data_IF_247569770506
#
_entry.id   IF_247569770506
#
_cell.length_a   1.000
_cell.length_b   1.000
_cell.length_c   1.000
_cell.angle_alpha   90.00
_cell.angle_beta   90.00
_cell.angle_gamma   90.00
#
_symmetry.space_group_name_H-M   'P 1'
#
loop_
_entity.id
_entity.type
_entity.pdbx_description
1 polymer ?
#
# COMPACT_ATOMS: atom_id res chain seq x y z
N UNK A 1 20.41 9.35 3.67
CA UNK A 1 19.96 8.85 5.33
C UNK A 1 18.97 7.66 5.17
N UNK A 2 19.57 6.96 5.72
CA UNK A 2 18.52 5.51 5.73
C UNK A 2 17.57 5.48 6.79
N UNK A 3 16.59 5.08 6.80
CA UNK A 3 15.79 5.26 7.73
C UNK A 3 16.00 3.85 8.70
N UNK A 4 16.38 3.28 8.04
CA UNK A 4 16.88 1.42 9.18
C UNK A 4 17.45 2.08 10.54
N UNK A 5 17.96 2.59 10.55
CA UNK A 5 19.15 3.03 12.31
C UNK A 5 17.76 3.48 13.34
N UNK A 6 16.83 4.15 12.54
CA UNK A 6 15.37 4.83 13.48
C UNK A 6 14.68 3.33 13.73
N UNK A 7 14.47 2.47 12.31
CA UNK A 7 13.95 1.27 12.79
C UNK A 7 14.46 0.27 14.07
N UNK A 8 16.21 0.42 13.84
CA UNK A 8 16.46 -0.35 14.64
C UNK A 8 16.61 0.31 16.33
N UNK A 9 16.28 1.52 16.27
CA UNK A 9 15.74 1.98 17.87
C UNK A 9 14.20 1.53 18.43
N UNK A 10 13.94 1.18 17.18
CA UNK A 10 12.03 0.72 17.82
C UNK A 10 12.10 -0.55 18.97
N UNK A 11 11.53 -0.47 20.04
CA UNK A 11 11.17 -1.72 21.08
C UNK A 11 10.09 -1.66 20.75
N UNK A 12 9.46 -2.45 20.16
CA UNK A 12 7.82 -3.09 20.24
C UNK A 12 7.49 -3.39 21.12
N UNK A 13 7.96 -4.19 22.41
CA UNK A 13 7.63 -4.51 23.25
C UNK A 13 6.88 -3.28 24.31
N UNK A 14 8.13 -2.60 24.08
CA UNK A 14 7.72 -1.01 25.12
C UNK A 14 6.63 -0.38 24.48
N UNK A 15 7.16 0.05 23.36
CA UNK A 15 5.86 0.63 22.73
C UNK A 15 4.12 -0.23 22.61
N UNK A 16 4.37 -1.43 22.59
CA UNK A 16 2.81 -1.93 22.54
C UNK A 16 2.51 -1.79 24.54
N UNK A 17 3.36 -1.91 25.01
CA UNK A 17 3.39 -1.82 26.46
C UNK A 17 2.80 -0.57 27.15
N UNK A 18 3.53 0.45 26.65
CA UNK A 18 3.06 1.73 26.77
C UNK A 18 1.54 2.55 26.14
N UNK A 19 1.48 1.76 24.81
CA UNK A 19 -0.28 1.71 24.45
C UNK A 19 -1.33 1.43 25.44
N UNK A 20 -0.59 0.34 26.02
CA UNK A 20 -1.37 -0.92 26.95
C UNK A 20 -1.80 -0.02 28.29
N UNK A 21 -1.14 0.89 28.31
CA UNK A 21 -1.02 1.65 29.67
C UNK A 21 -1.85 2.53 29.47
N UNK A 22 -1.91 3.29 28.55
CA UNK A 22 -2.66 4.89 28.09
C UNK A 22 -4.03 4.71 29.02
N UNK A 23 -4.30 5.64 29.49
CA UNK A 23 -5.55 5.78 30.55
C UNK A 23 -6.85 6.98 29.59
N UNK A 24 -7.94 6.91 30.13
CA UNK A 24 -8.86 7.55 29.81
C UNK A 24 -8.65 9.02 29.71
N UNK A 25 -7.58 9.50 30.55
CA UNK A 25 -7.34 10.91 31.04
C UNK A 25 -6.36 11.04 30.01
N UNK A 26 -5.35 10.09 29.38
CA UNK A 26 -4.54 11.00 27.77
C UNK A 26 -4.93 10.53 26.70
N UNK A 27 -5.98 9.77 26.69
CA UNK A 27 -7.26 10.07 25.64
C UNK A 27 -7.83 11.06 25.43
N UNK A 28 -8.67 11.79 26.51
CA UNK A 28 -9.11 13.06 26.69
C UNK A 28 -8.11 14.19 26.16
N UNK A 29 -6.79 14.02 26.52
CA UNK A 29 -5.57 15.14 26.60
C UNK A 29 -6.04 14.79 25.41
N UNK A 30 -5.27 13.99 24.07
CA UNK A 30 -4.98 13.96 22.87
C UNK A 30 -6.55 14.39 22.28
N UNK A 31 -7.49 14.33 22.57
CA UNK A 31 -8.86 14.66 21.68
C UNK A 31 -8.60 16.38 21.59
N UNK A 32 -8.21 16.80 22.88
CA UNK A 32 -8.35 18.20 23.60
C UNK A 32 -7.21 18.73 22.69
N UNK A 33 -6.43 18.45 21.89
CA UNK A 33 -5.44 19.04 20.88
C UNK A 33 -5.62 19.23 19.88
N UNK A 34 -5.09 20.36 19.07
CA UNK A 34 -5.47 21.08 17.18
C UNK A 34 -4.02 20.10 17.07
N UNK A 35 -2.93 19.64 17.52
CA UNK A 35 -1.49 18.70 16.78
C UNK A 35 -1.16 17.99 17.87
N UNK A 36 -1.24 16.72 17.35
CA UNK A 36 -1.32 15.50 17.68
C UNK A 36 0.53 15.05 17.38
N UNK A 37 0.79 14.20 18.84
CA UNK A 37 1.96 13.37 18.61
C UNK A 37 2.24 12.26 18.70
N UNK A 38 3.30 11.49 18.82
CA UNK A 38 3.26 10.24 18.84
C UNK A 38 2.65 9.61 19.98
N UNK A 39 2.84 10.24 21.65
CA UNK A 39 2.28 9.74 22.26
C UNK A 39 0.74 9.90 22.69
N UNK A 40 0.31 11.20 21.80
CA UNK A 40 -0.93 11.12 22.00
C UNK A 40 -1.51 9.96 20.82
N UNK A 41 -1.08 9.88 19.83
CA UNK A 41 -1.31 8.53 19.07
C UNK A 41 -1.83 6.99 19.56
N UNK A 42 -0.62 6.51 20.41
CA UNK A 42 -0.58 5.73 21.48
C UNK A 42 -2.03 5.70 22.19
N UNK A 43 -2.19 7.20 22.79
CA UNK A 43 -3.64 6.93 23.73
C UNK A 43 -4.89 7.00 22.80
N UNK A 44 -4.85 7.41 21.19
CA UNK A 44 -6.00 7.16 20.86
C UNK A 44 -6.32 5.75 20.00
N UNK A 45 -5.01 4.86 19.69
CA UNK A 45 -5.28 4.04 19.78
C UNK A 45 -5.33 3.05 20.43
N UNK A 46 -5.56 2.95 22.28
CA UNK A 46 -5.48 2.15 23.26
C UNK A 46 -6.51 1.48 23.38
N UNK A 47 -7.06 0.56 24.33
CA UNK A 47 -7.98 0.31 25.11
C UNK A 47 -8.66 0.95 25.52
N UNK A 48 -8.38 2.08 25.97
CA UNK A 48 -8.94 3.36 26.56
C UNK A 48 -9.47 4.38 26.02
N UNK A 49 -9.55 4.25 24.66
CA UNK A 49 -9.90 4.84 23.60
C UNK A 49 -11.02 4.13 23.07
N UNK A 50 -11.45 3.04 23.38
CA UNK A 50 -12.31 2.31 22.87
C UNK A 50 -14.17 3.46 23.01
N UNK A 51 -14.35 4.02 23.77
CA UNK A 51 -15.77 4.75 23.94
C UNK A 51 -15.39 5.78 23.31
N UNK A 52 -14.67 6.11 23.31
CA UNK A 52 -14.33 7.89 21.99
C UNK A 52 -14.22 7.28 20.73
N UNK A 53 -14.79 6.34 20.33
CA UNK A 53 -14.65 5.49 18.79
C UNK A 53 -15.20 6.41 17.77
N UNK A 54 -16.55 6.69 18.11
CA UNK A 54 -17.41 8.31 17.81
C UNK A 54 -17.07 9.20 17.45
N UNK A 55 -16.02 9.59 18.73
CA UNK A 55 -16.16 10.73 18.59
C UNK A 55 -15.13 11.25 18.06
N UNK A 56 -13.94 10.35 17.99
CA UNK A 56 -12.34 10.32 17.08
C UNK A 56 -13.16 10.55 15.32
N UNK A 57 -14.34 9.14 14.87
CA UNK A 57 -14.73 8.89 13.49
C UNK A 57 -15.54 10.67 13.40
N UNK A 58 -16.25 11.49 14.21
CA UNK A 58 -16.71 12.72 14.14
C UNK A 58 -14.90 13.78 13.36
N UNK A 59 -14.75 13.58 14.58
CA UNK A 59 -13.01 14.42 14.51
C UNK A 59 -12.15 14.37 13.05
N UNK A 60 -12.20 12.50 12.66
CA UNK A 60 -11.46 12.71 11.04
C UNK A 60 -12.18 12.73 10.13
N UNK A 61 -13.34 12.69 10.08
CA UNK A 61 -14.78 13.54 9.27
C UNK A 61 -14.82 14.97 9.12
N UNK A 62 -14.68 15.79 10.01
CA UNK A 62 -14.00 16.91 10.05
C UNK A 62 -13.32 17.47 9.59
N UNK A 63 -12.29 16.85 9.74
CA UNK A 63 -10.76 16.94 9.34
C UNK A 63 -10.47 17.10 7.29
N UNK A 64 -11.50 15.42 7.62
CA UNK A 64 -11.20 15.28 6.06
C UNK A 64 -12.05 16.24 4.77
N UNK A 65 -13.05 16.23 5.85
CA UNK A 65 -14.44 17.29 4.87
C UNK A 65 -13.46 18.67 4.98
N UNK A 66 -12.50 19.55 5.82
CA UNK A 66 -12.12 20.71 5.57
C UNK A 66 -10.90 20.53 4.89
N UNK A 67 -10.30 19.15 4.56
CA UNK A 67 -9.87 19.59 3.25
C UNK A 67 -9.61 19.08 1.96
N UNK A 68 -10.51 18.10 2.29
CA UNK A 68 -11.15 17.34 0.59
C UNK A 68 -12.53 18.26 -0.05
N UNK A 69 -13.35 18.43 1.06
CA UNK A 69 -14.50 18.95 0.49
C UNK A 69 -15.60 17.80 0.52
N UNK A 70 -15.95 17.21 -0.24
CA UNK A 70 -17.47 16.48 -0.80
C UNK A 70 -16.49 15.13 -1.83
N UNK A 71 -15.73 15.78 -2.38
CA UNK A 71 -15.00 14.83 -3.34
C UNK A 71 -14.38 13.42 -2.75
N UNK A 72 -14.88 12.67 -3.80
CA UNK A 72 -14.56 10.94 -3.49
C UNK A 72 -13.96 11.14 -4.67
N UNK A 73 -12.39 10.32 -4.54
CA UNK A 73 -11.83 9.71 -5.90
C UNK A 73 -12.44 8.35 -6.11
N UNK A 74 -12.65 7.77 -7.29
CA UNK A 74 -13.41 6.25 -7.81
C UNK A 74 -11.45 6.09 -8.39
N UNK A 75 -11.25 4.58 -8.25
CA UNK A 75 -10.05 4.50 -9.14
C UNK A 75 -10.73 2.71 -9.41
N UNK A 76 -10.43 1.69 -10.30
CA UNK A 76 -10.31 0.51 -10.85
C UNK A 76 -8.98 0.24 -10.37
N UNK A 77 -9.33 -1.44 -9.90
CA UNK A 77 -7.63 -2.13 -9.63
C UNK A 77 -7.76 -2.68 -11.40
N UNK A 78 -6.65 -2.96 -11.79
CA UNK A 78 -6.25 -4.04 -13.11
C UNK A 78 -5.22 -4.59 -12.83
N UNK A 79 -5.45 -6.16 -12.49
CA UNK A 79 -4.82 -7.06 -12.59
C UNK A 79 -4.21 -7.55 -13.56
N UNK A 80 -2.81 -6.85 -13.73
CA UNK A 80 -1.68 -7.06 -15.33
C UNK A 80 -1.27 -8.71 -14.70
N UNK A 81 -1.22 -9.16 -13.82
CA UNK A 81 -0.49 -10.47 -13.65
C UNK A 81 -0.96 -11.01 -11.99
N UNK A 82 -0.80 -12.43 -11.93
CA UNK A 82 -0.50 -12.79 -10.88
C UNK A 82 0.19 -13.86 -10.35
N UNK A 83 1.25 -14.05 -11.29
CA UNK A 83 2.48 -14.52 -10.96
C UNK A 83 3.35 -13.33 -10.00
N UNK A 84 3.87 -14.47 -9.24
CA UNK A 84 4.79 -13.95 -8.00
C UNK A 84 5.86 -15.12 -7.57
N UNK A 85 6.98 -14.56 -7.18
CA UNK A 85 7.68 -15.34 -6.64
C UNK A 85 8.19 -15.00 -5.45
N UNK A 86 7.30 -14.71 -4.58
CA UNK A 86 7.32 -14.62 -3.00
C UNK A 86 6.36 -15.69 -2.69
N UNK A 87 6.26 -16.05 -0.85
CA UNK A 87 6.05 -16.94 -0.41
C UNK A 87 5.18 -16.08 0.78
N UNK A 88 4.03 -15.11 0.67
CA UNK A 88 3.55 -14.65 1.71
C UNK A 88 2.35 -15.05 2.25
N UNK A 89 1.85 -15.43 3.82
CA UNK A 89 0.96 -16.34 4.36
C UNK A 89 -0.26 -15.66 4.15
N UNK A 90 -0.41 -14.63 3.75
CA UNK A 90 -1.62 -13.72 3.63
C UNK A 90 -1.80 -13.50 1.98
N UNK A 91 -1.31 -13.69 1.52
CA UNK A 91 -1.53 -13.34 -0.26
C UNK A 91 -2.31 -14.49 -1.19
N UNK A 92 -3.05 -14.47 -1.42
CA UNK A 92 -3.97 -14.96 -2.54
C UNK A 92 -3.20 -15.89 -4.09
N UNK A 93 -2.14 -14.63 -3.94
CA UNK A 93 -0.95 -15.35 -4.89
C UNK A 93 0.35 -15.74 -4.87
N UNK A 94 0.94 -15.84 -3.87
CA UNK A 94 1.75 -16.67 -2.58
C UNK A 94 1.89 -17.88 -3.68
N UNK A 95 3.45 -17.47 -3.93
CA UNK A 95 3.90 -18.96 -5.17
C UNK A 95 3.43 -20.19 -4.57
N UNK A 96 3.15 -20.54 -3.25
CA UNK A 96 2.93 -21.99 -2.55
C UNK A 96 1.47 -22.26 -3.52
N UNK A 97 0.62 -21.36 -3.47
CA UNK A 97 -1.22 -21.43 -4.01
C UNK A 97 -1.02 -22.06 -5.50
N UNK A 98 -1.94 -23.53 -5.60
CA UNK A 98 -2.04 -23.91 -6.92
C UNK A 98 -2.83 -23.35 -7.62
N UNK A 99 -2.54 -22.00 -7.68
CA UNK A 99 -3.82 -21.23 -8.65
C UNK A 99 -2.87 -21.65 -10.23
N UNK A 100 -4.05 -21.02 -11.57
CA UNK A 100 -3.46 -20.88 -12.52
C UNK A 100 -3.25 -19.75 -12.91
N UNK A 101 -2.03 -19.37 -13.06
CA UNK A 101 -0.73 -17.56 -13.23
C UNK A 101 -1.29 -17.90 -14.42
N UNK A 102 -1.55 -16.31 -14.68
CA UNK A 102 -1.63 -15.10 -16.00
C UNK A 102 -0.80 -14.00 -15.60
N UNK A 103 -0.75 -13.69 -16.99
CA UNK A 103 -0.32 -12.49 -17.29
C UNK A 103 -0.63 -12.23 -18.43
N UNK A 104 -1.22 -10.56 -18.69
CA UNK A 104 -2.22 -10.43 -19.63
C UNK A 104 -1.17 -10.00 -20.88
N UNK A 105 -1.89 -10.30 -22.16
CA UNK A 105 -0.78 -9.84 -23.23
C UNK A 105 -1.17 -8.33 -23.57
N UNK A 106 -0.71 -7.93 -24.52
CA UNK A 106 -1.31 -6.58 -24.98
C UNK A 106 -2.87 -7.00 -25.79
N UNK A 107 -3.20 -7.74 -26.49
CA UNK A 107 -4.45 -7.85 -26.73
C UNK A 107 -5.67 -8.34 -25.82
N UNK A 108 -5.42 -8.73 -24.39
CA UNK A 108 -5.78 -9.13 -23.14
C UNK A 108 -6.21 -7.75 -22.70
N UNK A 109 -4.67 -6.87 -22.28
CA UNK A 109 -5.03 -5.82 -21.95
C UNK A 109 -5.92 -4.65 -22.47
N UNK A 110 -6.21 -4.61 -23.82
CA UNK A 110 -7.22 -4.11 -24.70
C UNK A 110 -8.79 -4.17 -24.44
N UNK A 111 -8.82 -5.77 -24.39
CA UNK A 111 -10.08 -5.49 -23.50
C UNK A 111 -10.61 -5.92 -22.25
N UNK A 112 -9.60 -5.10 -21.23
CA UNK A 112 -10.03 -4.68 -20.05
C UNK A 112 -9.95 -3.34 -19.95
N UNK A 113 -9.58 -2.77 -21.08
CA UNK A 113 -9.47 -1.22 -21.11
C UNK A 113 -10.37 -0.60 -21.62
N UNK A 114 -11.28 -1.18 -22.56
CA UNK A 114 -12.57 -1.69 -23.43
C UNK A 114 -13.31 -1.73 -22.24
N UNK A 115 -13.52 -2.37 -21.60
CA UNK A 115 -14.33 -2.66 -20.54
C UNK A 115 -14.53 -1.66 -19.60
N UNK A 116 -12.95 -1.33 -19.07
CA UNK A 116 -13.09 -0.31 -18.01
C UNK A 116 -13.63 1.11 -18.19
N UNK A 117 -13.30 1.52 -20.02
CA UNK A 117 -13.91 2.29 -19.83
C UNK A 117 -15.21 2.76 -20.45
N UNK A 118 -16.13 1.66 -20.49
CA UNK A 118 -17.68 1.66 -20.33
C UNK A 118 -18.13 1.56 -19.36
N UNK A 119 -17.49 1.22 -17.98
CA UNK A 119 -17.90 1.73 -16.96
C UNK A 119 -17.66 2.63 -16.66
N UNK A 120 -17.10 3.47 -17.63
CA UNK A 120 -16.45 4.99 -17.41
C UNK A 120 -15.07 5.38 -15.94
N UNK A 121 -14.31 4.45 -16.02
CA UNK A 121 -13.35 4.90 -15.44
C UNK A 121 -12.37 5.49 -16.17
N UNK A 122 -11.42 6.48 -14.87
CA UNK A 122 -10.47 7.04 -15.55
C UNK A 122 -9.36 7.09 -14.65
N UNK A 123 -9.44 6.65 -13.90
CA UNK A 123 -8.54 6.10 -13.11
C UNK A 123 -8.08 5.00 -12.46
N UNK A 124 -6.94 4.40 -12.75
CA UNK A 124 -6.64 2.83 -12.52
C UNK A 124 -5.27 2.70 -11.61
N UNK A 125 -5.43 1.36 -10.99
CA UNK A 125 -4.31 1.34 -10.16
C UNK A 125 -4.38 -0.16 -10.44
N UNK A 126 -3.14 -0.43 -11.35
CA UNK A 126 -2.07 -1.62 -11.78
C UNK A 126 -1.88 -2.22 -11.23
N UNK A 127 -2.15 -4.04 -10.91
CA UNK A 127 -1.80 -4.09 -9.73
C UNK A 127 -1.12 -5.50 -10.36
N UNK A 128 0.45 -6.01 -10.05
CA UNK A 128 0.70 -7.14 -10.52
C UNK A 128 1.77 -8.07 -9.03
N UNK A 129 1.53 -9.52 -9.71
CA UNK A 129 2.59 -10.19 -8.69
C UNK A 129 3.80 -10.12 -8.86
N UNK A 130 4.58 -10.42 -8.24
CA UNK A 130 6.12 -10.13 -8.21
C UNK A 130 7.02 -11.37 -9.11
N UNK A 131 7.17 -10.65 -10.09
CA UNK A 131 7.95 -12.22 -10.66
C UNK A 131 9.22 -11.13 -11.66
N UNK A 132 10.35 -10.45 -11.32
CA UNK A 132 11.10 -9.73 -12.27
C UNK A 132 11.43 -10.16 -13.32
N UNK A 133 11.60 -11.49 -13.92
CA UNK A 133 11.57 -11.52 -15.26
C UNK A 133 10.88 -11.61 -16.51
N UNK A 134 9.71 -11.82 -15.69
CA UNK A 134 8.20 -12.34 -16.67
C UNK A 134 7.47 -10.88 -16.18
N UNK A 135 7.41 -10.12 -14.96
CA UNK A 135 6.82 -8.97 -14.93
C UNK A 135 6.99 -8.11 -14.04
N UNK A 136 8.49 -7.69 -15.34
CA UNK A 136 9.10 -6.76 -14.48
C UNK A 136 9.43 -5.19 -15.40
N UNK A 137 10.42 -4.67 -15.78
CA UNK A 137 10.22 -3.26 -16.03
C UNK A 137 10.16 -3.66 -17.65
N UNK A 138 10.52 -5.23 -18.57
CA UNK A 138 10.57 -5.15 -19.80
C UNK A 138 8.83 -5.46 -20.30
N UNK A 139 8.38 -5.70 -19.00
CA UNK A 139 6.58 -5.70 -19.44
C UNK A 139 6.09 -4.47 -19.18
N UNK A 140 6.72 -3.48 -18.35
CA UNK A 140 6.03 -2.77 -17.86
C UNK A 140 6.48 -1.36 -19.14
N UNK A 141 7.20 -1.61 -19.53
CA UNK A 141 7.47 -0.65 -21.07
C UNK A 141 6.76 -0.81 -22.52
N UNK A 142 6.05 -1.85 -22.04
CA UNK A 142 5.04 -2.16 -23.45
C UNK A 142 3.55 -1.79 -22.71
N UNK A 143 3.04 -2.21 -21.23
CA UNK A 143 1.96 -2.71 -21.22
C UNK A 143 1.45 -0.64 -20.59
N UNK A 144 2.34 -0.10 -19.73
CA UNK A 144 2.22 1.09 -19.06
C UNK A 144 1.78 1.89 -20.14
N UNK A 145 2.50 2.40 -21.04
CA UNK A 145 2.26 3.52 -22.51
C UNK A 145 0.60 2.98 -23.08
N UNK A 146 1.05 1.84 -23.52
CA UNK A 146 -0.75 1.53 -24.13
C UNK A 146 -2.00 1.77 -22.93
N UNK A 147 -1.71 1.14 -21.83
CA UNK A 147 -3.24 2.11 -21.30
C UNK A 147 -2.98 3.10 -20.60
N UNK A 148 -1.24 4.07 -20.53
CA UNK A 148 -1.86 5.40 -20.31
C UNK A 148 -2.33 5.90 -21.23
N UNK A 149 -2.37 5.71 -22.86
CA UNK A 149 -3.33 6.21 -23.97
C UNK A 149 -5.10 6.12 -23.42
N UNK A 150 -5.18 5.45 -22.52
CA UNK A 150 -6.81 5.69 -22.83
C UNK A 150 -7.26 6.57 -21.16
N UNK A 151 -6.38 6.52 -19.79
CA UNK A 151 -6.56 6.88 -18.51
C UNK A 151 -6.12 8.18 -18.06
N UNK A 152 -6.49 8.85 -17.49
CA UNK A 152 -5.89 10.10 -17.22
C UNK A 152 -5.06 10.09 -15.91
N UNK A 153 -5.39 9.15 -15.14
CA UNK A 153 -4.49 9.17 -14.16
C UNK A 153 -4.03 6.83 -13.86
N UNK A 154 -2.72 6.65 -13.46
CA UNK A 154 -2.50 5.73 -13.70
C UNK A 154 -1.85 5.46 -12.09
N UNK A 155 -2.22 4.28 -11.38
CA UNK A 155 -0.87 4.15 -10.37
C UNK A 155 -0.58 2.75 -10.41
N UNK A 156 0.53 1.91 -9.80
CA UNK A 156 0.99 1.06 -9.87
C UNK A 156 1.13 0.63 -8.62
N UNK A 157 0.39 -0.70 -7.84
CA UNK A 157 0.88 -1.58 -6.83
C UNK A 157 1.87 -2.40 -7.49
N UNK A 158 3.42 -2.61 -7.39
CA UNK A 158 4.24 -3.62 -7.28
C UNK A 158 5.31 -3.64 -6.04
N UNK A 159 6.34 -4.67 -6.54
CA UNK A 159 7.30 -4.98 -5.41
C UNK A 159 8.31 -3.36 -5.79
N UNK A 160 9.11 -3.52 -4.72
CA UNK A 160 9.51 -2.40 -4.42
C UNK A 160 11.19 -2.11 -6.02
N UNK A 161 11.48 -1.17 -6.47
CA UNK A 161 12.28 -1.07 -7.61
C UNK A 161 13.80 -0.04 -7.63
N UNK A 162 14.66 -0.53 -8.31
CA UNK A 162 15.51 0.29 -8.26
C UNK A 162 15.18 2.07 -8.55
N UNK A 163 15.64 2.86 -8.21
CA UNK A 163 15.78 4.35 -7.76
C UNK A 163 15.25 4.57 -9.62
N UNK A 164 16.20 4.18 -10.72
CA UNK A 164 16.04 4.50 -12.09
C UNK A 164 14.72 3.61 -12.89
N UNK A 165 14.70 2.34 -12.33
CA UNK A 165 13.34 2.16 -13.14
C UNK A 165 12.32 3.04 -12.11
N UNK A 166 11.99 3.65 -10.72
CA UNK A 166 10.68 4.44 -11.04
C UNK A 166 11.39 5.23 -11.30
N UNK A 167 12.54 6.02 -12.16
CA UNK A 167 12.34 7.14 -12.95
C UNK A 167 11.78 6.93 -14.20
N UNK A 168 12.49 5.93 -14.60
CA UNK A 168 11.54 5.20 -15.74
C UNK A 168 9.89 4.88 -15.99
N UNK A 169 9.68 4.41 -14.93
CA UNK A 169 8.13 4.49 -14.97
C UNK A 169 7.38 5.70 -14.79
N UNK A 170 8.10 6.79 -14.69
CA UNK A 170 7.34 8.46 -14.95
C UNK A 170 7.70 8.74 -15.93
N UNK A 171 8.28 8.59 -17.07
CA UNK A 171 8.75 9.02 -18.54
C UNK A 171 7.87 7.51 -19.45
N UNK A 172 7.23 6.97 -18.73
CA UNK A 172 6.05 6.14 -19.67
C UNK A 172 4.91 6.24 -19.54
N UNK A 173 4.96 7.23 -18.15
CA UNK A 173 3.44 7.81 -17.95
C UNK A 173 3.00 7.18 -16.77
N UNK A 174 3.22 6.60 -15.64
CA UNK A 174 2.96 6.58 -14.40
C UNK A 174 2.88 7.67 -13.46
N UNK A 175 1.86 8.00 -13.07
CA UNK A 175 1.50 9.23 -12.04
C UNK A 175 1.88 8.78 -10.62
N UNK A 176 1.63 7.42 -9.90
CA UNK A 176 1.86 7.17 -8.79
C UNK A 176 2.52 5.42 -8.62
N UNK A 177 3.31 4.70 -7.59
CA UNK A 177 3.75 3.64 -7.06
C UNK A 177 2.97 3.90 -5.65
N UNK A 178 2.47 2.41 -5.26
CA UNK A 178 1.99 2.18 -4.03
C UNK A 178 3.49 1.05 -3.77
N UNK A 179 3.67 1.14 -2.43
CA UNK A 179 4.09 0.12 -2.11
C UNK A 179 4.10 -0.28 -0.82
N UNK A 180 3.26 -1.16 -0.33
CA UNK A 180 2.96 -1.67 1.63
C UNK A 180 4.21 -2.26 1.81
N UNK A 181 4.82 -1.49 3.19
CA UNK A 181 5.56 -2.27 3.59
C UNK A 181 5.00 -3.52 4.53
N UNK A 182 3.68 -3.45 4.65
CA UNK A 182 2.89 -4.59 5.40
C UNK A 182 2.78 -4.82 6.90
N UNK A 183 3.91 -4.53 7.66
CA UNK A 183 4.45 -4.14 8.63
C UNK A 183 5.63 -3.70 9.35
N UNK A 184 5.61 -2.70 10.39
CA UNK A 184 6.83 -2.26 10.48
C UNK A 184 7.66 -3.32 11.65
N UNK A 185 6.92 -4.01 11.96
CA UNK A 185 7.55 -4.62 12.97
C UNK A 185 8.52 -5.74 12.33
N UNK A 186 9.96 -6.06 12.14
CA UNK A 186 10.86 -7.05 11.45
C UNK A 186 10.36 -8.62 11.91
N UNK A 187 10.04 -9.07 12.78
CA UNK A 187 9.35 -10.13 13.58
C UNK A 187 8.48 -10.64 12.80
N UNK A 188 7.28 -9.55 12.94
CA UNK A 188 6.10 -10.14 12.38
C UNK A 188 6.44 -9.77 11.07
N UNK A 189 7.09 -9.39 10.51
CA UNK A 189 7.23 -9.20 8.98
C UNK A 189 7.91 -10.72 8.73
N UNK A 190 8.75 -10.91 9.26
CA UNK A 190 9.43 -12.27 8.67
C UNK A 190 8.74 -13.46 8.80
N UNK A 191 7.68 -13.55 10.13
CA UNK A 191 6.60 -14.70 10.09
C UNK A 191 5.81 -14.90 9.04
N UNK A 192 5.74 -13.63 8.48
CA UNK A 192 4.62 -13.42 6.73
C UNK A 192 4.80 -13.79 5.58
N UNK A 193 6.47 -13.38 5.32
CA UNK A 193 6.92 -13.34 4.28
C UNK A 193 8.51 -14.25 4.30
N UNK A 194 7.44 -15.06 4.01
CA UNK A 194 8.54 -16.76 4.18
C UNK A 194 9.96 -17.10 3.48
N UNK A 195 9.62 -16.33 1.70
CA UNK A 195 10.34 -16.81 0.72
C UNK A 195 10.34 -16.03 -0.27
N UNK A 196 11.28 -15.48 -0.89
CA UNK A 196 11.43 -14.52 -2.21
C UNK A 196 12.10 -13.22 -0.88
N UNK A 197 12.33 -12.47 -2.47
CA UNK A 197 12.67 -10.74 -2.20
C UNK A 197 12.01 -9.80 -0.98
N UNK A 198 10.86 -10.34 -0.89
CA UNK A 198 9.76 -9.40 -0.12
C UNK A 198 10.50 -10.25 1.30
N UNK A 199 11.48 -11.06 1.75
CA UNK A 199 11.80 -11.62 2.83
C UNK A 199 12.30 -10.04 3.38
N UNK A 200 13.22 -9.98 2.78
CA UNK A 200 14.22 -8.62 3.17
C UNK A 200 13.59 -7.55 3.79
N UNK A 201 13.91 -7.14 4.89
CA UNK A 201 13.00 -5.97 5.41
C UNK A 201 13.75 -4.91 5.40
N UNK A 202 14.98 -4.91 4.84
CA UNK A 202 15.29 -3.46 4.86
C UNK A 202 16.30 -3.14 3.69
N UNK A 203 16.38 -3.75 2.78
CA UNK A 203 16.96 -4.01 1.00
C UNK A 203 15.75 -4.46 0.25
N UNK A 204 14.59 -5.04 0.91
CA UNK A 204 13.15 -5.04 -0.42
C UNK A 204 12.99 -3.72 -1.34
#
# INVERSE_FOLDING_TARGET
MSFTRVFEQLDWSSISLDIMSKTEMDVRRALAKTKLDLEDFKALISPAAEPYLEQMAQLSHQRTRQRFGSNIGMYVPLYLSNLCANECTYCGFSMQNRIKRKTLNAAEIELEIDALKKMEFDSVLLVTGEHQNKVGMDYFRQAVPQIKEHFNYLALEVQPLDEDEYAELKTLGMDAVMVYQETYNPITYAEHHLRGSKKDFFTA
#
